data_IF_078854680874
#
_entry.id   IF_078854680874
#
_cell.length_a   1.000
_cell.length_b   1.000
_cell.length_c   1.000
_cell.angle_alpha   90.00
_cell.angle_beta   90.00
_cell.angle_gamma   90.00
#
_symmetry.space_group_name_H-M   'P 1'
#
loop_
_entity.id
_entity.type
_entity.pdbx_description
1 polymer ?
#
# COMPACT_ATOMS: atom_id res chain seq x y z
N UNK A 1 -0.84 27.60 -0.54
CA UNK A 1 -1.25 26.03 -0.93
C UNK A 1 -1.80 25.88 0.62
N UNK A 2 -2.76 25.30 0.57
CA UNK A 2 -3.78 25.12 1.45
C UNK A 2 -3.22 23.42 2.70
N UNK A 3 -2.23 23.08 2.15
CA UNK A 3 -1.99 21.90 2.72
C UNK A 3 0.18 21.96 2.06
N UNK A 4 0.73 21.29 3.34
CA UNK A 4 2.31 20.46 3.53
C UNK A 4 1.59 19.47 2.50
N UNK A 5 2.87 19.29 1.46
CA UNK A 5 3.26 17.65 0.40
C UNK A 5 4.48 17.69 0.45
N UNK A 6 4.27 15.93 0.76
CA UNK A 6 5.38 15.28 0.94
C UNK A 6 5.18 14.59 -0.80
N UNK A 7 6.71 14.24 -1.01
CA UNK A 7 7.13 13.37 -2.03
C UNK A 7 7.08 11.89 -1.49
N UNK A 8 6.99 10.71 -2.71
CA UNK A 8 7.53 9.55 -1.78
C UNK A 8 8.70 9.39 -1.23
N UNK A 9 9.59 9.68 -1.89
CA UNK A 9 11.14 9.19 -1.45
C UNK A 9 11.34 9.81 0.41
N UNK A 10 10.26 10.92 0.72
CA UNK A 10 10.21 11.59 2.39
C UNK A 10 9.48 10.85 3.15
N UNK A 11 9.01 9.59 2.33
CA UNK A 11 8.00 8.82 3.41
C UNK A 11 8.66 8.06 4.78
N UNK A 12 9.75 8.03 4.80
CA UNK A 12 10.67 7.54 5.89
C UNK A 12 10.41 8.98 6.95
N UNK A 13 10.26 10.65 6.49
CA UNK A 13 10.52 11.31 7.52
C UNK A 13 9.22 11.73 8.33
N UNK A 14 8.67 10.49 7.91
CA UNK A 14 6.72 10.72 9.03
C UNK A 14 6.68 9.59 10.08
N UNK A 15 6.01 9.77 10.98
CA UNK A 15 5.56 9.25 12.15
C UNK A 15 4.64 7.94 11.56
N UNK A 16 3.76 8.42 10.69
CA UNK A 16 3.05 7.64 10.16
C UNK A 16 2.18 7.44 9.10
N UNK A 17 2.14 6.37 7.99
CA UNK A 17 1.45 6.13 7.05
C UNK A 17 0.34 6.14 6.57
N UNK A 18 -0.73 6.95 6.54
CA UNK A 18 -2.45 6.93 6.59
C UNK A 18 -2.77 6.76 5.11
N UNK A 19 -3.33 6.03 4.85
CA UNK A 19 -4.29 5.42 3.60
C UNK A 19 -5.45 5.96 4.24
N UNK A 20 -6.37 6.54 3.86
CA UNK A 20 -7.59 7.10 3.80
C UNK A 20 -8.75 6.11 2.55
N UNK A 21 -8.05 5.54 1.53
CA UNK A 21 -8.81 4.48 0.85
C UNK A 21 -10.02 3.73 1.53
N UNK A 22 -11.01 2.86 0.77
CA UNK A 22 -11.78 2.10 1.64
C UNK A 22 -10.61 0.87 2.15
N UNK A 23 -11.13 0.15 3.07
CA UNK A 23 -10.98 -0.88 3.24
C UNK A 23 -10.56 -1.98 2.45
N UNK A 24 -11.48 -1.98 1.01
CA UNK A 24 -11.03 -3.26 0.03
C UNK A 24 -9.78 -2.46 -0.44
N UNK A 25 -10.02 -1.70 -1.07
CA UNK A 25 -8.77 -0.55 -1.83
C UNK A 25 -7.60 -1.02 -1.44
N UNK A 26 -7.15 -1.07 0.07
CA UNK A 26 -6.37 -1.15 1.31
C UNK A 26 -5.76 -2.41 1.09
N UNK A 27 -6.77 -3.51 0.66
CA UNK A 27 -6.64 -4.86 1.05
C UNK A 27 -6.08 -5.37 -0.26
N UNK A 28 -6.65 -4.68 -1.46
CA UNK A 28 -6.40 -4.84 -2.52
C UNK A 28 -4.55 -4.56 -2.69
N UNK A 29 -3.71 -3.67 -2.34
CA UNK A 29 -2.54 -3.25 -1.80
C UNK A 29 -2.59 -1.87 -1.37
N UNK A 30 -1.06 -1.43 -0.72
CA UNK A 30 -1.26 -0.35 0.04
C UNK A 30 0.40 0.20 -0.30
N UNK A 31 0.57 1.14 0.47
CA UNK A 31 2.28 1.50 0.54
C UNK A 31 2.34 0.53 1.97
N UNK A 32 3.51 0.24 1.79
CA UNK A 32 4.28 -0.67 2.77
C UNK A 32 4.19 0.08 4.24
N UNK A 33 3.68 -0.33 5.45
CA UNK A 33 3.99 0.34 6.73
C UNK A 33 3.00 1.17 6.74
N UNK A 34 2.10 1.10 6.12
CA UNK A 34 0.65 2.25 6.18
C UNK A 34 -0.47 1.31 7.10
N UNK A 35 -0.97 2.63 7.54
CA UNK A 35 -2.25 2.02 8.67
C UNK A 35 -3.80 2.84 7.54
N UNK A 36 -5.13 1.84 7.97
CA UNK A 36 -5.49 2.19 7.20
C UNK A 36 -7.03 3.18 8.16
N UNK A 37 -7.04 4.46 7.29
CA UNK A 37 -7.96 5.09 8.16
C UNK A 37 -9.21 5.82 7.03
N UNK A 38 -10.52 5.50 6.60
CA UNK A 38 -10.84 5.52 5.48
C UNK A 38 -11.80 6.61 6.12
N UNK A 39 -11.27 7.07 4.92
CA UNK A 39 -12.79 8.58 4.59
C UNK A 39 -14.25 8.46 4.23
N UNK A 40 -14.10 6.76 3.34
CA UNK A 40 -15.32 5.91 3.31
C UNK A 40 -15.17 4.71 3.55
N UNK A 41 -16.29 4.12 4.24
CA UNK A 41 -16.44 2.67 3.84
C UNK A 41 -16.54 2.11 2.26
N UNK A 42 -16.73 0.55 1.95
CA UNK A 42 -17.01 0.66 0.75
C UNK A 42 -18.32 0.85 0.09
N UNK A 43 -19.49 0.21 0.91
CA UNK A 43 -20.59 0.80 0.32
C UNK A 43 -21.00 2.60 0.13
N UNK A 44 -19.96 3.19 0.91
CA UNK A 44 -19.97 4.65 0.89
C UNK A 44 -19.45 5.37 -0.41
N UNK A 45 -18.62 4.59 -0.69
CA UNK A 45 -17.85 4.86 -2.17
C UNK A 45 -18.33 4.60 -3.20
N UNK A 46 -19.22 3.68 -2.96
CA UNK A 46 -19.89 3.17 -4.36
C UNK A 46 -21.31 3.60 -4.59
N UNK A 47 -22.07 4.53 -3.08
CA UNK A 47 -22.90 5.34 -3.18
C UNK A 47 -22.26 6.66 -3.88
N UNK A 48 -21.04 7.86 -3.39
CA UNK A 48 -20.91 8.64 -3.85
C UNK A 48 -20.50 8.71 -5.17
N UNK A 49 -19.64 7.21 -5.70
CA UNK A 49 -19.17 6.90 -7.20
C UNK A 49 -20.10 6.72 -8.12
N UNK A 50 -21.30 6.69 -7.63
CA UNK A 50 -22.66 6.20 -8.40
C UNK A 50 -23.42 8.00 -8.76
N UNK A 51 -23.45 9.01 -7.37
CA UNK A 51 -24.09 10.27 -7.40
C UNK A 51 -22.98 11.12 -8.46
N UNK A 52 -21.95 10.76 -8.35
CA UNK A 52 -21.05 11.32 -9.27
C UNK A 52 -20.86 10.90 -10.93
N UNK A 53 -21.28 9.72 -11.10
CA UNK A 53 -21.15 9.36 -12.42
C UNK A 53 -22.49 9.58 -12.79
N UNK A 54 -23.50 9.10 -12.61
CA UNK A 54 -24.82 9.52 -13.00
C UNK A 54 -25.98 10.56 -12.23
N UNK A 55 -25.65 11.35 -11.73
CA UNK A 55 -25.93 12.58 -11.39
C UNK A 55 -25.49 14.12 -11.91
N UNK A 56 -24.09 14.26 -10.90
CA UNK A 56 -23.03 15.13 -10.93
C UNK A 56 -22.33 14.92 -10.31
N UNK A 57 -20.25 15.64 -10.67
CA UNK A 57 -19.86 15.87 -9.98
C UNK A 57 -20.01 16.40 -8.26
N UNK A 58 -20.57 17.28 -8.45
CA UNK A 58 -21.58 18.49 -7.18
C UNK A 58 -22.32 17.25 -6.35
N UNK A 59 -23.38 16.71 -6.92
CA UNK A 59 -24.16 16.05 -5.80
C UNK A 59 -23.12 14.84 -5.05
N UNK A 60 -22.15 14.24 -6.20
CA UNK A 60 -21.17 13.17 -5.49
C UNK A 60 -20.53 13.97 -4.62
N UNK A 61 -20.06 15.02 -4.92
CA UNK A 61 -19.04 15.70 -3.52
C UNK A 61 -19.99 15.99 -2.19
N UNK A 62 -20.97 16.46 -2.93
CA UNK A 62 -21.81 16.89 -1.58
C UNK A 62 -22.44 16.22 -0.82
N UNK A 63 -22.99 14.65 -0.88
CA UNK A 63 -23.08 13.83 -0.40
C UNK A 63 -21.14 13.21 0.51
N UNK A 64 -20.95 13.09 -0.78
CA UNK A 64 -19.73 12.49 0.07
C UNK A 64 -19.18 13.33 1.25
N UNK A 65 -19.15 14.97 1.17
CA UNK A 65 -18.36 16.01 1.82
C UNK A 65 -18.93 15.60 3.63
N UNK A 66 -20.14 15.07 3.68
CA UNK A 66 -20.78 14.53 4.71
C UNK A 66 -20.39 13.51 5.39
N UNK A 67 -20.10 12.22 5.15
CA UNK A 67 -19.97 11.14 5.12
C UNK A 67 -18.31 11.05 5.64
N UNK A 68 -17.64 11.83 4.68
CA UNK A 68 -15.61 12.08 5.16
C UNK A 68 -16.05 12.86 6.37
N UNK A 69 -16.06 14.20 6.62
CA UNK A 69 -16.28 14.53 7.51
C UNK A 69 -16.85 13.76 9.05
N UNK A 70 -17.60 12.87 9.08
CA UNK A 70 -18.40 12.01 9.89
C UNK A 70 -17.22 11.09 10.50
N UNK A 71 -16.71 10.17 9.05
CA UNK A 71 -15.58 9.04 9.30
C UNK A 71 -14.07 10.07 9.74
N UNK A 72 -13.80 10.70 9.20
CA UNK A 72 -12.95 11.90 10.07
C UNK A 72 -12.90 12.23 11.68
N UNK A 73 -14.36 12.41 11.74
CA UNK A 73 -13.94 12.62 13.46
C UNK A 73 -14.59 11.13 14.25
N UNK A 74 -14.75 10.24 13.52
CA UNK A 74 -14.59 9.00 14.18
C UNK A 74 -13.53 8.41 14.66
N UNK A 75 -11.94 8.64 13.33
CA UNK A 75 -10.52 8.70 13.60
C UNK A 75 -9.97 9.35 14.23
N UNK A 76 -10.59 10.89 15.12
CA UNK A 76 -10.41 11.61 15.91
C UNK A 76 -10.21 10.93 17.21
N UNK A 77 -11.47 10.29 17.02
CA UNK A 77 -12.08 10.02 18.29
C UNK A 77 -11.27 8.68 18.93
N UNK A 78 -11.02 7.89 18.06
CA UNK A 78 -10.37 6.78 18.18
C UNK A 78 -9.06 6.78 17.47
N UNK A 79 -8.31 5.95 16.15
CA UNK A 79 -7.18 6.19 15.65
C UNK A 79 -6.36 7.06 16.38
N UNK A 80 -6.59 8.28 16.22
CA UNK A 80 -5.68 9.58 16.35
C UNK A 80 -5.54 10.57 17.97
N UNK A 81 -6.80 9.99 18.65
CA UNK A 81 -7.07 10.33 20.29
C UNK A 81 -5.62 10.70 21.07
N UNK A 82 -4.54 9.94 20.56
CA UNK A 82 -3.49 10.12 21.80
C UNK A 82 -2.12 10.44 21.25
N UNK A 83 -2.25 10.61 19.71
CA UNK A 83 -1.10 10.68 19.44
C UNK A 83 -0.84 12.37 19.74
N UNK A 84 0.29 12.71 20.56
CA UNK A 84 1.06 13.85 20.81
C UNK A 84 1.22 15.10 19.78
N UNK A 85 1.11 16.65 20.30
CA UNK A 85 1.18 17.91 19.48
C UNK A 85 2.27 17.34 18.49
N UNK A 86 3.43 16.57 18.50
CA UNK A 86 4.75 16.41 17.61
C UNK A 86 4.47 15.67 16.46
N UNK A 87 3.25 14.89 16.63
CA UNK A 87 2.77 14.03 15.68
C UNK A 87 2.59 14.60 14.02
N UNK A 88 3.62 13.63 13.61
CA UNK A 88 3.67 14.25 11.67
C UNK A 88 3.06 12.78 10.74
N UNK A 89 2.28 12.90 10.64
CA UNK A 89 1.26 12.18 9.51
C UNK A 89 1.56 12.34 8.07
N UNK A 90 1.82 11.64 7.18
CA UNK A 90 1.47 11.42 5.58
C UNK A 90 0.09 10.90 5.43
N UNK A 91 -0.93 11.67 5.03
CA UNK A 91 -1.86 10.93 3.86
C UNK A 91 -2.39 11.02 3.02
N UNK A 92 -2.64 9.67 1.89
CA UNK A 92 -2.70 9.40 1.11
C UNK A 92 -3.77 9.16 0.83
N UNK A 93 -4.48 8.95 -0.27
CA UNK A 93 -5.42 8.43 -1.33
C UNK A 93 -5.29 7.89 -2.77
N UNK A 94 -6.14 7.37 -3.68
CA UNK A 94 -5.59 7.59 -4.94
C UNK A 94 -4.69 8.03 -5.18
N UNK A 95 -5.23 9.30 -5.67
CA UNK A 95 -4.47 10.78 -6.36
C UNK A 95 -3.52 11.45 -5.41
N UNK A 96 -3.84 11.51 -4.26
CA UNK A 96 -3.80 12.48 -3.80
C UNK A 96 -4.52 13.95 -3.59
N UNK A 97 -5.74 13.32 -4.30
CA UNK A 97 -7.09 14.54 -4.28
C UNK A 97 -7.57 14.54 -3.08
N UNK A 98 -9.06 15.26 -3.30
CA UNK A 98 -10.06 15.75 -2.28
C UNK A 98 -9.95 14.73 -1.11
N UNK A 99 -10.04 13.29 -0.87
CA UNK A 99 -10.05 12.33 0.27
C UNK A 99 -9.02 12.87 0.99
N UNK A 100 -8.00 12.87 1.02
CA UNK A 100 -6.55 12.85 1.85
C UNK A 100 -6.22 14.56 2.17
N UNK A 101 -6.59 15.10 0.83
CA UNK A 101 -6.86 16.44 1.52
C UNK A 101 -7.50 17.07 2.19
N UNK A 102 -9.20 16.23 2.51
CA UNK A 102 -10.29 16.71 3.97
C UNK A 102 -9.50 16.17 5.06
N UNK A 103 -8.76 15.52 4.97
CA UNK A 103 -8.23 14.22 6.47
C UNK A 103 -6.65 15.27 6.78
N UNK A 104 -5.94 15.55 5.69
CA UNK A 104 -5.31 16.74 6.02
C UNK A 104 -5.11 17.93 6.48
N UNK A 105 -6.61 18.93 6.09
CA UNK A 105 -7.18 20.09 6.49
C UNK A 105 -7.28 20.00 8.52
N UNK A 106 -8.37 18.96 8.47
CA UNK A 106 -8.76 18.68 9.60
C UNK A 106 -7.63 18.12 10.69
N UNK A 107 -6.57 17.40 10.25
CA UNK A 107 -5.60 17.18 11.19
C UNK A 107 -4.68 18.50 11.51
N UNK A 108 -4.93 19.09 10.19
CA UNK A 108 -3.48 20.79 10.48
C UNK A 108 -4.27 21.64 11.11
N UNK A 109 -5.41 21.96 11.04
CA UNK A 109 -6.62 22.54 12.14
C UNK A 109 -6.81 21.89 13.78
N UNK A 110 -6.36 20.79 14.12
CA UNK A 110 -5.63 19.99 15.20
C UNK A 110 -4.14 20.83 15.47
N UNK A 111 -3.69 21.29 14.55
CA UNK A 111 -2.26 21.68 14.94
C UNK A 111 -1.32 20.40 14.89
N UNK A 112 -1.26 19.29 14.15
CA UNK A 112 -0.22 18.28 13.86
C UNK A 112 0.16 19.03 12.27
N UNK A 113 1.31 18.22 11.86
CA UNK A 113 1.83 19.08 10.98
C UNK A 113 1.95 17.51 9.91
N UNK A 114 0.85 17.58 9.68
CA UNK A 114 -0.15 16.91 8.37
C UNK A 114 0.62 17.04 7.09
N UNK A 115 0.83 15.96 6.33
CA UNK A 115 1.36 16.42 4.86
C UNK A 115 0.64 15.59 3.99
N UNK A 116 0.09 15.94 2.51
CA UNK A 116 -0.83 15.05 1.92
C UNK A 116 0.69 14.33 1.00
N UNK A 117 0.22 13.23 0.21
CA UNK A 117 1.47 12.32 -0.75
C UNK A 117 1.06 12.66 -1.92
N UNK A 118 1.89 13.49 -2.64
CA UNK A 118 1.64 14.59 -4.18
C UNK A 118 1.52 12.89 -4.80
N UNK A 119 0.37 13.25 -5.51
CA UNK A 119 0.13 11.78 -6.36
C UNK A 119 -0.48 10.82 -6.03
N UNK A 120 -0.59 10.65 -4.54
CA UNK A 120 -0.85 9.50 -3.76
C UNK A 120 -0.76 8.30 -4.23
N UNK A 121 -1.33 6.78 -3.93
CA UNK A 121 -1.28 5.45 -4.22
C UNK A 121 -0.65 5.04 -5.89
N UNK A 122 -1.26 6.32 -6.49
CA UNK A 122 -0.90 6.05 -7.72
C UNK A 122 0.71 6.50 -8.12
N UNK A 123 0.67 7.36 -7.50
CA UNK A 123 2.89 7.76 -7.62
C UNK A 123 3.42 6.43 -7.25
N UNK A 124 3.04 5.92 -5.74
CA UNK A 124 3.79 4.90 -5.73
C UNK A 124 3.22 3.55 -6.90
N UNK A 125 2.51 3.21 -6.95
CA UNK A 125 1.46 1.98 -7.52
C UNK A 125 2.72 2.09 -9.06
N UNK A 126 3.08 3.36 -9.95
CA UNK A 126 3.85 3.74 -10.57
C UNK A 126 5.24 3.62 -10.77
N UNK A 127 6.00 3.92 -9.35
CA UNK A 127 7.53 3.70 -8.83
C UNK A 127 8.01 1.73 -8.69
N UNK A 128 6.69 1.73 -8.06
CA UNK A 128 6.64 -0.33 -8.22
C UNK A 128 7.36 -0.76 -9.55
N UNK A 129 6.15 -0.22 -10.15
CA UNK A 129 6.26 -0.75 -11.71
C UNK A 129 7.79 -0.30 -12.71
N UNK A 130 7.90 0.63 -12.25
CA UNK A 130 9.11 1.69 -13.22
C UNK A 130 10.19 1.10 -12.14
N UNK A 131 10.68 0.75 -10.93
CA UNK A 131 11.58 -0.16 -10.38
C UNK A 131 11.69 -1.07 -10.52
N UNK A 132 10.54 -2.43 -11.00
CA UNK A 132 10.79 -3.49 -11.47
C UNK A 132 10.96 -3.83 -12.85
N UNK A 133 10.89 -2.76 -13.39
CA UNK A 133 11.79 -2.84 -14.85
C UNK A 133 13.01 -3.16 -14.97
N UNK A 134 13.36 -2.27 -13.83
CA UNK A 134 15.46 -2.28 -13.81
C UNK A 134 15.57 -2.81 -12.61
N UNK A 135 15.03 -3.10 -11.58
CA UNK A 135 16.04 -3.71 -10.13
C UNK A 135 16.41 -5.13 -10.48
N UNK A 136 15.46 -6.09 -11.06
CA UNK A 136 16.06 -7.33 -11.46
C UNK A 136 17.07 -7.54 -12.24
N UNK A 137 17.70 -6.61 -12.86
CA UNK A 137 18.50 -7.03 -13.91
C UNK A 137 19.67 -6.56 -13.04
N UNK A 138 20.23 -6.09 -12.08
CA UNK A 138 20.92 -6.08 -11.08
C UNK A 138 21.47 -7.29 -10.60
N UNK A 139 20.58 -8.85 -10.26
CA UNK A 139 20.92 -9.61 -9.54
C UNK A 139 21.51 -10.38 -10.93
N UNK A 140 22.40 -11.25 -9.90
CA UNK A 140 22.61 -12.56 -10.69
C UNK A 140 21.77 -13.76 -10.18
N UNK A 141 20.42 -14.07 -11.03
CA UNK A 141 19.22 -14.77 -10.57
C UNK A 141 19.60 -16.25 -10.93
N UNK A 142 19.70 -17.05 -9.99
CA UNK A 142 20.05 -18.87 -9.83
C UNK A 142 18.94 -19.23 -10.21
N UNK A 143 17.97 -19.76 -10.98
CA UNK A 143 16.88 -20.48 -11.14
C UNK A 143 16.79 -21.88 -10.67
N UNK A 144 16.57 -22.21 -9.46
CA UNK A 144 16.17 -23.42 -9.11
C UNK A 144 15.24 -24.33 -9.54
N UNK A 145 15.70 -25.34 -10.78
CA UNK A 145 14.58 -26.30 -11.42
C UNK A 145 14.13 -27.19 -11.22
N UNK A 146 13.36 -28.15 -11.29
CA UNK A 146 12.95 -29.92 -10.75
C UNK A 146 11.35 -29.83 -10.75
N UNK A 147 11.14 -31.23 -10.82
CA UNK A 147 10.11 -31.63 -10.84
C UNK A 147 9.15 -30.92 -9.53
N UNK A 148 7.81 -31.00 -10.41
CA UNK A 148 6.78 -31.38 -8.89
C UNK A 148 6.89 -32.19 -7.79
N UNK A 149 7.17 -31.58 -6.41
CA UNK A 149 7.12 -32.24 -5.50
C UNK A 149 8.63 -33.09 -5.00
N UNK A 150 9.70 -32.24 -6.04
CA UNK A 150 11.17 -32.90 -5.83
C UNK A 150 11.73 -31.49 -4.55
N UNK A 151 11.10 -30.87 -3.75
CA UNK A 151 11.28 -30.47 -2.50
C UNK A 151 12.12 -28.57 -2.38
N UNK A 152 12.16 -28.74 -3.79
CA UNK A 152 12.26 -27.07 -3.68
C UNK A 152 12.19 -26.26 -3.19
N UNK A 153 11.26 -26.19 -2.48
CA UNK A 153 10.94 -24.72 -1.73
C UNK A 153 11.08 -25.09 -0.11
N UNK A 154 11.75 -26.17 -0.17
CA UNK A 154 11.97 -26.95 1.06
C UNK A 154 13.60 -26.11 1.07
N UNK A 155 14.35 -26.61 0.19
CA UNK A 155 15.46 -26.08 -0.09
C UNK A 155 15.75 -24.74 -0.44
N UNK A 156 15.16 -24.29 -0.72
CA UNK A 156 15.32 -22.35 -0.78
C UNK A 156 14.79 -22.47 0.93
N UNK A 157 13.89 -22.64 1.39
CA UNK A 157 14.40 -22.23 3.07
C UNK A 157 15.51 -22.96 3.73
N UNK A 158 16.06 -23.92 3.32
CA UNK A 158 17.43 -24.44 3.72
C UNK A 158 18.37 -23.51 3.73
N UNK A 159 18.51 -22.89 2.41
CA UNK A 159 19.73 -22.03 2.13
C UNK A 159 19.35 -20.60 2.45
N UNK A 160 18.04 -19.79 2.90
CA UNK A 160 18.07 -19.07 3.37
C UNK A 160 18.40 -19.28 4.78
N UNK A 161 18.00 -20.27 5.37
CA UNK A 161 18.56 -20.82 6.91
C UNK A 161 19.78 -21.00 6.94
N UNK A 162 20.75 -21.50 6.02
CA UNK A 162 22.02 -20.87 5.91
C UNK A 162 23.06 -19.10 5.43
N UNK A 163 22.15 -18.58 5.60
CA UNK A 163 22.20 -17.05 5.26
C UNK A 163 22.96 -16.64 3.71
N UNK A 164 22.22 -17.68 2.76
CA UNK A 164 21.93 -17.23 1.53
C UNK A 164 21.35 -16.86 0.98
N UNK A 165 20.97 -15.45 -0.24
CA UNK A 165 20.00 -15.22 -0.39
C UNK A 165 19.33 -15.99 -1.16
N UNK A 166 17.86 -15.75 -1.11
CA UNK A 166 16.69 -16.09 -1.75
C UNK A 166 15.88 -15.71 -2.42
N UNK A 167 15.08 -15.38 -3.74
CA UNK A 167 13.83 -15.22 -3.69
C UNK A 167 12.65 -15.99 -3.81
N UNK A 168 11.83 -16.26 -2.89
CA UNK A 168 10.63 -17.18 -3.17
C UNK A 168 9.18 -16.31 -3.73
N UNK A 169 9.32 -17.09 -4.64
CA UNK A 169 8.31 -16.37 -6.23
C UNK A 169 6.80 -17.09 -5.51
N UNK A 170 6.88 -18.36 -5.03
CA UNK A 170 5.69 -19.10 -4.82
C UNK A 170 5.02 -18.90 -3.35
N UNK A 171 6.08 -18.17 -2.55
CA UNK A 171 5.71 -17.76 -1.23
C UNK A 171 4.96 -16.30 -1.14
N UNK A 172 5.88 -15.76 -2.49
CA UNK A 172 4.98 -14.18 -2.39
C UNK A 172 3.59 -14.37 -3.12
N UNK A 173 3.83 -15.14 -4.14
CA UNK A 173 2.20 -15.55 -4.24
C UNK A 173 1.16 -16.20 -3.93
N UNK A 174 1.66 -16.56 -2.86
CA UNK A 174 0.61 -17.83 -1.89
C UNK A 174 0.35 -19.45 -2.41
N UNK A 175 1.49 -19.26 -3.90
CA UNK A 175 0.46 -20.16 -4.51
C UNK A 175 2.08 -21.01 -4.93
N UNK A 176 1.68 -22.42 -5.30
CA UNK A 176 2.48 -23.63 -5.99
C UNK A 176 2.40 -23.79 -7.03
N UNK A 177 2.78 -22.80 -7.97
CA UNK A 177 2.37 -23.14 -9.39
C UNK A 177 1.34 -23.52 -10.04
N UNK A 178 0.98 -23.81 -11.06
CA UNK A 178 -0.34 -23.87 -11.86
C UNK A 178 -0.78 -25.77 -11.46
N UNK A 179 0.17 -26.58 -11.01
CA UNK A 179 -0.21 -28.04 -10.60
C UNK A 179 -0.75 -27.83 -9.37
N UNK A 180 -0.66 -27.33 -8.18
CA UNK A 180 -0.60 -27.07 -7.04
C UNK A 180 -1.74 -26.39 -6.48
N UNK A 181 -1.65 -25.23 -6.95
CA UNK A 181 -2.74 -24.02 -6.84
C UNK A 181 -2.17 -23.44 -6.13
N UNK A 182 -3.40 -22.42 -4.87
CA UNK A 182 -3.24 -22.30 -4.09
C UNK A 182 -2.59 -22.75 -2.58
N UNK A 183 -2.39 -22.06 -1.44
CA UNK A 183 -1.82 -22.70 -0.63
C UNK A 183 -2.72 -22.78 0.60
N UNK A 184 -2.85 -23.87 0.98
CA UNK A 184 -4.01 -24.50 2.42
C UNK A 184 -4.09 -23.11 3.00
N UNK A 185 -5.12 -22.83 3.46
CA UNK A 185 -5.78 -21.60 4.22
C UNK A 185 -4.79 -20.20 3.75
N UNK A 186 -4.23 -19.97 2.56
CA UNK A 186 -4.01 -18.18 2.47
C UNK A 186 -4.66 -18.10 1.32
N UNK A 187 -4.83 -16.70 1.30
CA UNK A 187 -5.71 -15.70 0.00
C UNK A 187 -4.22 -15.39 -0.72
N UNK A 188 -4.35 -15.95 -1.61
CA UNK A 188 -3.91 -15.43 -3.10
C UNK A 188 -3.30 -14.07 -3.24
N UNK A 189 -2.52 -12.79 -2.81
CA UNK A 189 -2.45 -11.47 -3.06
C UNK A 189 -3.05 -11.31 -4.81
N UNK A 190 -3.23 -10.01 -4.53
CA UNK A 190 -3.27 -9.19 -6.11
C UNK A 190 -1.93 -9.16 -6.55
N UNK A 191 -2.47 -8.69 -7.68
CA UNK A 191 -1.10 -8.29 -8.87
C UNK A 191 -0.32 -7.34 -8.00
N UNK A 192 -1.39 -6.07 -7.85
CA UNK A 192 -0.69 -5.22 -7.23
C UNK A 192 0.48 -5.49 -5.97
N UNK A 193 -0.18 -6.26 -4.99
CA UNK A 193 0.04 -6.41 -3.67
C UNK A 193 1.40 -8.03 -3.84
N UNK A 194 1.12 -8.69 -4.87
CA UNK A 194 2.55 -9.21 -5.29
C UNK A 194 3.64 -8.46 -5.56
N UNK A 195 3.39 -7.32 -6.50
CA UNK A 195 4.78 -6.30 -7.39
C UNK A 195 5.20 -5.77 -5.92
N UNK A 196 4.41 -5.13 -5.33
CA UNK A 196 4.81 -4.43 -3.69
C UNK A 196 5.72 -5.40 -2.99
N UNK A 197 5.31 -6.53 -2.90
CA UNK A 197 6.55 -7.44 -2.07
C UNK A 197 7.23 -8.00 -2.74
N UNK A 198 7.31 -8.09 -3.77
CA UNK A 198 8.44 -8.14 -4.77
C UNK A 198 9.30 -6.79 -4.90
N UNK A 199 9.21 -6.24 -4.88
CA UNK A 199 9.92 -5.09 -4.68
C UNK A 199 10.59 -5.48 -3.49
N UNK A 200 9.92 -4.91 -2.36
CA UNK A 200 10.39 -5.07 -1.05
C UNK A 200 11.62 -6.03 -0.93
N UNK A 201 10.92 -7.18 -1.50
CA UNK A 201 12.10 -8.61 -1.41
C UNK A 201 13.46 -8.36 -2.29
N UNK A 202 13.41 -7.93 -3.37
CA UNK A 202 14.80 -7.34 -4.05
C UNK A 202 15.58 -6.44 -3.56
N UNK A 203 14.86 -5.26 -2.61
CA UNK A 203 15.17 -3.87 -2.55
C UNK A 203 16.38 -4.85 -1.04
N UNK A 204 16.06 -5.60 -0.32
CA UNK A 204 16.69 -6.24 0.94
C UNK A 204 18.15 -7.38 0.39
N UNK A 205 18.13 -7.58 -1.09
CA UNK A 205 19.03 -8.61 -1.80
C UNK A 205 20.29 -7.26 -2.03
N UNK A 206 21.52 -8.04 -1.71
CA UNK A 206 22.82 -7.51 -2.06
C UNK A 206 23.09 -8.07 -3.85
N UNK A 207 23.06 -6.33 -5.16
CA UNK A 207 23.63 -7.10 -5.75
C UNK A 207 25.05 -8.06 -6.22
N UNK A 208 25.63 -7.75 -5.67
CA UNK A 208 27.35 -8.09 -5.32
C UNK A 208 27.29 -10.00 -5.07
N UNK A 209 26.07 -10.75 -4.53
CA UNK A 209 25.94 -12.01 -4.32
C UNK A 209 24.93 -12.19 -5.17
N UNK A 210 25.16 -13.89 -5.65
CA UNK A 210 24.15 -14.36 -6.23
C UNK A 210 22.51 -14.80 -5.32
N UNK A 211 21.80 -14.94 -5.92
CA UNK A 211 19.94 -15.19 -5.50
C UNK A 211 19.48 -16.45 -6.25
#
# INVERSE_FOLDING_TARGET
MLFRSAKLAQLAEFDDIIDVRTPAEFADDHIPGAINCPVFTDEERVIVGTLYKQISPFEGRKAGAAMVAKNIAHHLETCFKDHPKSWKPVIYCWRGGQRSGAMSIILSQVGWAAHKLEGGYKTYRRAVLDELDVLPQKFSLRILCGPTGSGKSRLLSAMAGSGLQILDLEQLAQHRGSLLGRLPGQEQPSQKSFDSALLLALQKLDPEQPV
#
